data_IF_815941932369
#
_entry.id   IF_815941932369
#
_cell.length_a   1.000
_cell.length_b   1.000
_cell.length_c   1.000
_cell.angle_alpha   90.00
_cell.angle_beta   90.00
_cell.angle_gamma   90.00
#
_symmetry.space_group_name_H-M   'P 1'
#
loop_
_entity.id
_entity.type
_entity.pdbx_description
1 polymer ?
#
# COMPACT_ATOMS: atom_id res chain seq x y z
N UNK A 1 -6.44 3.84 16.20
CA UNK A 1 -7.01 2.89 15.57
C UNK A 1 -6.59 2.14 14.77
N UNK A 2 -5.84 0.90 14.76
CA UNK A 2 -5.46 0.31 13.40
C UNK A 2 -6.65 -0.48 12.25
N UNK A 3 -6.16 0.20 10.86
CA UNK A 3 -7.62 0.36 10.01
C UNK A 3 -6.59 -0.45 8.91
N UNK A 4 -7.87 -1.57 8.85
CA UNK A 4 -7.34 -2.36 7.55
C UNK A 4 -7.93 -1.91 5.98
N UNK A 5 -7.25 -1.89 4.65
CA UNK A 5 -8.12 -1.49 3.46
C UNK A 5 -7.72 -2.26 2.51
N UNK A 6 -8.31 -2.94 1.53
CA UNK A 6 -8.28 -4.08 0.76
C UNK A 6 -7.86 -2.61 -0.71
N UNK A 7 -6.72 -3.15 -1.29
CA UNK A 7 -6.47 -2.68 -2.41
C UNK A 7 -6.40 -3.38 -3.72
N UNK A 8 -6.95 -3.78 -4.61
CA UNK A 8 -7.00 -4.22 -5.52
C UNK A 8 -5.73 -3.21 -6.51
N UNK A 9 -4.89 -4.36 -6.70
CA UNK A 9 -3.42 -4.19 -7.83
C UNK A 9 -3.32 -5.17 -9.04
N UNK A 10 -3.41 -3.88 -10.14
CA UNK A 10 -3.53 -4.38 -11.22
C UNK A 10 -2.17 -4.63 -12.08
N UNK A 11 -0.79 -4.71 -11.28
CA UNK A 11 -0.01 -4.83 -11.70
C UNK A 11 1.21 -5.81 -10.63
N UNK A 12 0.57 -7.08 -11.28
CA UNK A 12 0.86 -8.18 -10.45
C UNK A 12 2.46 -8.22 -11.00
N UNK A 13 3.35 -7.54 -11.92
CA UNK A 13 4.70 -7.86 -11.94
C UNK A 13 5.87 -7.27 -10.90
N UNK A 14 4.74 -6.11 -10.04
CA UNK A 14 5.84 -5.53 -9.05
C UNK A 14 5.32 -6.51 -7.67
N UNK A 15 4.76 -7.15 -7.43
CA UNK A 15 4.25 -7.94 -6.83
C UNK A 15 5.60 -9.17 -6.44
N UNK A 16 6.63 -8.19 -6.71
CA UNK A 16 7.94 -9.40 -6.65
C UNK A 16 8.35 -9.27 -5.03
N UNK A 17 8.92 -9.99 -4.38
CA UNK A 17 9.68 -9.75 -2.81
C UNK A 17 10.66 -8.30 -3.03
N UNK A 18 11.53 -8.28 -3.78
CA UNK A 18 12.06 -7.35 -4.57
C UNK A 18 12.33 -5.71 -4.39
N UNK A 19 10.19 -5.56 -4.92
CA UNK A 19 9.70 -4.41 -4.81
C UNK A 19 9.28 -4.24 -3.87
N UNK A 20 9.07 -4.88 -2.64
CA UNK A 20 8.14 -5.16 -1.39
C UNK A 20 8.17 -3.72 -0.46
N UNK A 21 9.56 -3.17 -0.96
CA UNK A 21 9.58 -1.42 -0.33
C UNK A 21 9.09 -0.66 -1.32
N UNK A 22 9.29 -0.40 -2.61
CA UNK A 22 8.45 0.61 -3.67
C UNK A 22 7.27 -0.02 -3.69
N UNK A 23 6.51 -0.67 -3.64
CA UNK A 23 5.12 -1.14 -3.01
C UNK A 23 4.12 -0.35 -2.24
N UNK A 24 5.12 -0.42 -0.79
CA UNK A 24 5.11 0.49 0.22
C UNK A 24 4.77 1.53 0.04
N UNK A 25 5.87 2.73 -0.12
CA UNK A 25 5.67 3.29 -0.72
C UNK A 25 5.07 4.25 -1.66
N UNK A 26 4.73 3.17 -3.37
CA UNK A 26 3.67 3.59 -3.40
C UNK A 26 2.52 3.96 -2.83
N UNK A 27 2.12 2.46 -1.98
CA UNK A 27 0.99 2.66 -1.45
C UNK A 27 0.66 3.58 -0.30
N UNK A 28 1.79 3.98 0.44
CA UNK A 28 2.06 4.98 1.33
C UNK A 28 1.65 6.76 0.57
N UNK A 29 2.44 6.83 -0.10
CA UNK A 29 2.00 8.26 -1.03
C UNK A 29 0.97 8.27 -1.98
N UNK A 30 -0.13 6.90 -2.47
CA UNK A 30 -1.07 7.07 -3.25
C UNK A 30 -1.97 7.43 -2.08
N UNK A 31 -2.12 6.43 -1.28
CA UNK A 31 -3.40 6.65 -0.40
C UNK A 31 -2.62 7.58 1.20
N UNK A 32 -1.79 8.66 0.90
CA UNK A 32 -1.10 8.96 1.94
C UNK A 32 -1.48 8.79 3.12
N UNK A 33 -1.19 7.75 3.29
CA UNK A 33 -0.91 6.32 4.63
C UNK A 33 0.07 5.81 5.09
N UNK A 34 0.36 6.05 6.34
CA UNK A 34 1.60 5.50 6.72
C UNK A 34 2.09 3.70 7.27
N UNK A 35 1.69 2.90 5.83
CA UNK A 35 1.12 1.56 5.84
C UNK A 35 2.43 0.70 7.38
N UNK A 36 1.80 0.28 8.19
CA UNK A 36 2.29 -0.78 8.66
C UNK A 36 2.80 -2.22 8.57
N UNK A 37 1.83 -2.48 7.99
CA UNK A 37 2.12 -4.08 7.18
C UNK A 37 0.65 -4.05 5.94
N UNK A 38 1.74 -4.97 5.26
CA UNK A 38 0.48 -5.39 4.09
C UNK A 38 0.60 -6.61 3.75
N UNK A 39 -0.32 -7.60 3.08
CA UNK A 39 -0.46 -9.46 2.85
C UNK A 39 -0.85 -8.74 1.58
N UNK A 40 0.21 -9.60 0.59
CA UNK A 40 -0.47 -9.71 -0.51
C UNK A 40 -1.77 -11.33 -0.31
N UNK A 41 -3.20 -11.21 -1.06
CA UNK A 41 -4.18 -11.87 -0.62
C UNK A 41 -3.70 -12.70 -1.55
N UNK A 42 -5.10 -12.91 -2.48
CA UNK A 42 -5.43 -13.44 -3.63
C UNK A 42 -4.59 -12.55 -5.14
N UNK A 43 -3.86 -13.26 -5.54
CA UNK A 43 -3.24 -13.14 -7.12
C UNK A 43 -4.23 -13.88 -7.67
N UNK A 44 -4.87 -13.17 -8.76
CA UNK A 44 -5.15 -13.48 -10.04
C UNK A 44 -4.72 -13.54 -11.17
N UNK A 45 -3.95 -14.93 -11.45
CA UNK A 45 -3.07 -14.64 -12.78
C UNK A 45 -3.92 -14.31 -14.23
N UNK A 46 -5.18 -14.88 -14.14
CA UNK A 46 -5.60 -14.61 -15.58
C UNK A 46 -6.02 -12.87 -16.05
N UNK A 47 -5.70 -12.00 -14.83
CA UNK A 47 -6.22 -10.59 -15.27
C UNK A 47 -4.74 -9.77 -14.34
N UNK A 48 -3.89 -10.27 -14.45
CA UNK A 48 -3.10 -9.73 -14.28
C UNK A 48 -3.26 -9.03 -12.74
N UNK A 49 -3.73 -9.44 -11.94
CA UNK A 49 -4.15 -8.56 -10.76
C UNK A 49 -4.42 -9.05 -9.86
N UNK A 50 -4.06 -8.24 -8.37
CA UNK A 50 -4.23 -9.09 -7.48
C UNK A 50 -4.60 -8.64 -6.09
N UNK A 51 -5.01 -8.86 -4.96
CA UNK A 51 -5.55 -8.05 -3.87
C UNK A 51 -4.69 -7.81 -2.57
N UNK A 52 -4.38 -6.71 -2.40
CA UNK A 52 -3.52 -6.61 -1.24
C UNK A 52 -4.14 -6.07 0.09
N UNK A 53 -3.94 -6.39 1.11
CA UNK A 53 -4.53 -5.98 2.30
C UNK A 53 -3.19 -5.34 3.03
N UNK A 54 -3.85 -3.95 3.31
CA UNK A 54 -2.98 -2.88 3.70
C UNK A 54 -3.53 -2.69 5.21
N UNK A 55 -2.88 -2.49 6.42
CA UNK A 55 -2.75 -1.88 7.46
C UNK A 55 -2.15 -1.34 8.27
N UNK A 56 -2.74 -0.04 7.98
CA UNK A 56 -2.41 1.46 8.41
C UNK A 56 -2.78 1.93 10.19
N UNK A 57 -1.68 2.92 10.71
CA UNK A 57 -2.92 3.47 11.81
C UNK A 57 -3.30 4.40 11.02
N UNK A 58 -4.32 5.12 11.45
CA UNK A 58 -4.76 6.78 10.63
C UNK A 58 -4.66 7.99 11.26
N UNK A 59 -3.91 7.54 12.44
CA UNK A 59 -3.49 8.55 13.83
C UNK A 59 -2.46 9.57 13.70
N UNK A 60 -1.45 9.22 12.48
CA UNK A 60 0.03 9.66 12.58
C UNK A 60 -0.28 10.95 10.91
N UNK A 61 -1.20 11.36 10.62
CA UNK A 61 -1.30 12.23 9.20
C UNK A 61 -1.83 13.49 9.37
N UNK A 62 -1.54 14.06 10.60
CA UNK A 62 -1.89 15.67 10.72
C UNK A 62 -1.12 16.79 10.33
N UNK A 63 0.46 15.95 10.38
CA UNK A 63 2.05 16.64 10.36
C UNK A 63 2.91 16.10 9.48
N UNK A 64 2.54 17.12 8.20
CA UNK A 64 3.84 16.99 7.21
C UNK A 64 3.26 17.66 5.98
N UNK A 65 2.31 18.41 5.76
CA UNK A 65 2.29 19.25 4.36
C UNK A 65 2.83 20.81 4.82
N UNK A 66 3.71 20.79 5.17
CA UNK A 66 4.68 22.15 5.37
C UNK A 66 6.32 21.84 4.74
N UNK A 67 5.95 21.99 3.73
CA UNK A 67 7.55 22.20 2.88
C UNK A 67 6.98 23.34 1.76
N UNK A 68 7.15 24.53 1.98
CA UNK A 68 7.84 25.73 1.55
C UNK A 68 8.85 25.59 0.66
N UNK A 69 8.80 25.64 -0.44
CA UNK A 69 9.95 25.95 -1.16
C UNK A 69 9.26 26.11 -2.73
#
# INVERSE_FOLDING_TARGET
HETRKTINYERIDLITPDKYEEMKADLEKRTGLSINRFEIGKIDFLNDTALIRVFYYADEQELSDYHVN
#
